data_IF_253947152639
#
_entry.id   IF_253947152639
#
_cell.length_a   1.000
_cell.length_b   1.000
_cell.length_c   1.000
_cell.angle_alpha   90.00
_cell.angle_beta   90.00
_cell.angle_gamma   90.00
#
_symmetry.space_group_name_H-M   'P 1'
#
loop_
_entity.id
_entity.type
_entity.pdbx_description
1 polymer ?
#
# COMPACT_ATOMS: atom_id res chain seq x y z
N UNK A 1 8.46 -17.48 -31.02
CA UNK A 1 8.42 -15.72 -31.29
C UNK A 1 7.03 -16.17 -31.88
N UNK A 2 5.55 -16.14 -30.71
CA UNK A 2 4.42 -16.27 -31.34
C UNK A 2 4.23 -15.00 -32.18
N UNK A 3 3.31 -15.28 -32.73
CA UNK A 3 3.12 -14.06 -34.10
C UNK A 3 2.57 -13.07 -33.21
N UNK A 4 2.07 -11.73 -33.78
CA UNK A 4 1.14 -10.64 -32.63
C UNK A 4 -0.13 -11.24 -33.19
N UNK A 5 -0.63 -11.21 -31.88
CA UNK A 5 -2.42 -11.12 -32.29
C UNK A 5 -2.88 -9.86 -32.22
N UNK A 6 -3.30 -9.57 -33.44
CA UNK A 6 -4.25 -8.63 -33.54
C UNK A 6 -5.96 -8.65 -32.77
N UNK A 7 -6.06 -7.56 -31.97
CA UNK A 7 -7.23 -7.78 -30.54
C UNK A 7 -8.09 -7.13 -31.37
N UNK A 8 -9.11 -7.50 -31.83
CA UNK A 8 -10.69 -6.68 -32.62
C UNK A 8 -11.34 -6.62 -31.55
N UNK A 9 -11.84 -7.51 -30.88
CA UNK A 9 -13.08 -7.58 -30.14
C UNK A 9 -12.84 -7.63 -28.40
N UNK A 10 -13.68 -7.26 -28.00
CA UNK A 10 -13.93 -8.05 -26.19
C UNK A 10 -13.80 -9.51 -26.24
N UNK A 11 -14.34 -10.39 -27.16
CA UNK A 11 -14.11 -11.41 -27.15
C UNK A 11 -12.68 -12.01 -26.93
N UNK A 12 -11.91 -11.26 -27.90
CA UNK A 12 -10.86 -11.71 -27.99
C UNK A 12 -9.75 -11.21 -26.41
N UNK A 13 -10.40 -10.10 -25.82
CA UNK A 13 -9.85 -9.37 -24.77
C UNK A 13 -9.79 -10.63 -23.78
N UNK A 14 -10.89 -10.75 -23.60
CA UNK A 14 -11.12 -12.41 -22.74
C UNK A 14 -10.36 -13.69 -23.13
N UNK A 15 -10.67 -13.82 -24.74
CA UNK A 15 -9.27 -14.91 -24.67
C UNK A 15 -8.29 -14.90 -23.94
N UNK A 16 -7.49 -13.72 -24.55
CA UNK A 16 -5.91 -13.29 -23.88
C UNK A 16 -6.00 -13.38 -22.07
N UNK A 17 -7.12 -12.71 -21.42
CA UNK A 17 -6.92 -12.58 -20.12
C UNK A 17 -7.24 -14.11 -19.56
N UNK A 18 -8.45 -15.04 -20.62
CA UNK A 18 -8.36 -16.50 -20.12
C UNK A 18 -7.29 -17.41 -20.09
N UNK A 19 -6.32 -16.89 -21.25
CA UNK A 19 -4.54 -17.63 -21.23
C UNK A 19 -3.67 -17.42 -19.97
N UNK A 20 -3.45 -15.78 -20.12
CA UNK A 20 -3.00 -15.35 -19.05
C UNK A 20 -3.83 -15.86 -17.62
N UNK A 21 -4.79 -15.55 -17.52
CA UNK A 21 -5.53 -16.57 -15.76
C UNK A 21 -5.20 -17.98 -15.61
N UNK A 22 -4.57 -18.75 -17.00
CA UNK A 22 -4.68 -20.49 -16.51
C UNK A 22 -2.95 -20.25 -15.93
N UNK A 23 -2.16 -19.42 -15.55
CA UNK A 23 -0.98 -19.61 -14.94
C UNK A 23 -1.17 -18.73 -13.84
N UNK A 24 -1.70 -19.74 -12.97
CA UNK A 24 -2.01 -19.53 -11.42
C UNK A 24 -1.06 -19.22 -10.77
N UNK A 25 -0.24 -19.38 -10.68
CA UNK A 25 1.11 -18.64 -10.07
C UNK A 25 1.31 -17.10 -10.54
N UNK A 26 1.26 -16.73 -11.36
CA UNK A 26 1.14 -14.79 -11.39
C UNK A 26 -0.19 -14.72 -10.88
N UNK A 27 -1.17 -14.67 -10.87
CA UNK A 27 -2.81 -14.75 -10.44
C UNK A 27 -2.69 -14.54 -8.70
N UNK A 28 -1.96 -15.42 -8.24
CA UNK A 28 -1.65 -15.60 -6.39
C UNK A 28 -0.55 -14.34 -5.89
N UNK A 29 0.58 -14.29 -6.79
CA UNK A 29 1.43 -13.28 -6.77
C UNK A 29 0.51 -12.12 -6.76
N UNK A 30 0.04 -11.25 -7.65
CA UNK A 30 -0.86 -10.31 -7.81
C UNK A 30 -1.43 -10.41 -6.25
N UNK A 31 -2.26 -11.08 -5.97
CA UNK A 31 -3.48 -10.98 -5.05
C UNK A 31 -2.26 -10.79 -3.69
N UNK A 32 -1.23 -11.57 -3.26
CA UNK A 32 -0.45 -11.36 -2.19
C UNK A 32 0.26 -10.03 -2.32
N UNK A 33 0.71 -9.32 -3.69
CA UNK A 33 0.93 -8.09 -3.45
C UNK A 33 0.24 -7.18 -3.34
N UNK A 34 -1.31 -7.20 -3.72
CA UNK A 34 -2.16 -6.46 -3.22
C UNK A 34 -2.56 -5.87 -1.99
N UNK A 35 -2.58 -7.31 -1.52
CA UNK A 35 -2.24 -7.54 0.07
C UNK A 35 -1.21 -7.44 0.87
N UNK A 36 -0.04 -6.75 0.61
CA UNK A 36 1.02 -5.97 0.84
C UNK A 36 0.91 -4.82 0.99
N UNK A 37 0.40 -4.11 0.76
CA UNK A 37 -0.30 -3.04 0.66
C UNK A 37 -1.16 -2.23 1.91
N UNK A 38 -2.00 -3.54 2.08
CA UNK A 38 -3.00 -3.55 3.07
C UNK A 38 -2.14 -3.76 4.29
N UNK A 39 -1.28 -4.66 3.86
CA UNK A 39 -0.57 -4.71 5.61
C UNK A 39 0.01 -3.81 6.06
N UNK A 40 0.64 -2.67 4.80
CA UNK A 40 1.52 -1.78 5.23
C UNK A 40 0.73 -0.35 5.67
N UNK A 41 -0.18 -0.38 5.39
CA UNK A 41 -1.56 0.77 5.80
C UNK A 41 -1.72 0.16 7.00
N UNK A 42 -2.22 -0.92 7.52
CA UNK A 42 -2.67 -1.27 8.79
C UNK A 42 -1.37 -1.00 10.01
N UNK A 43 0.45 -1.91 9.38
CA UNK A 43 1.61 -1.40 10.15
C UNK A 43 1.50 0.16 10.62
N UNK A 44 1.42 1.11 9.97
CA UNK A 44 1.94 2.67 9.81
C UNK A 44 0.91 2.85 10.66
N UNK A 45 -0.72 2.61 10.67
CA UNK A 45 -1.49 2.84 11.77
C UNK A 45 -1.09 2.28 13.04
N UNK A 46 -0.75 1.24 13.26
CA UNK A 46 -0.61 0.61 14.49
C UNK A 46 1.15 0.87 15.07
N UNK A 47 1.94 1.00 14.44
CA UNK A 47 3.67 1.91 14.52
C UNK A 47 3.31 3.38 15.05
N UNK A 48 1.92 4.07 15.41
CA UNK A 48 1.57 5.22 15.53
C UNK A 48 1.14 5.29 16.89
N UNK A 49 -0.52 3.96 16.47
CA UNK A 49 -0.53 4.98 17.77
C UNK A 49 0.01 4.12 19.14
N UNK A 50 0.98 3.19 18.75
CA UNK A 50 1.90 2.72 19.92
C UNK A 50 2.99 3.39 20.44
N UNK A 51 3.43 4.69 19.58
CA UNK A 51 4.62 5.85 19.28
C UNK A 51 3.98 7.20 20.01
N UNK A 52 2.96 7.69 20.02
CA UNK A 52 2.10 8.56 19.96
C UNK A 52 2.05 9.32 21.45
N UNK A 53 2.23 8.33 22.71
CA UNK A 53 2.46 9.09 24.12
C UNK A 53 3.88 9.21 24.35
N UNK A 54 5.00 8.20 23.38
CA UNK A 54 6.39 8.86 23.53
C UNK A 54 6.94 10.62 22.69
N UNK A 55 5.62 10.50 20.89
CA UNK A 55 6.09 11.56 20.59
C UNK A 55 5.64 12.64 20.96
N UNK A 56 4.68 12.75 21.93
CA UNK A 56 4.00 13.84 23.05
C UNK A 56 4.68 14.23 23.99
N UNK A 57 5.38 13.20 24.64
CA UNK A 57 6.53 14.14 25.37
C UNK A 57 7.27 14.77 24.92
N UNK A 58 7.96 13.83 23.90
CA UNK A 58 9.36 14.41 23.21
C UNK A 58 9.15 15.75 22.64
N UNK A 59 8.14 15.98 21.82
CA UNK A 59 7.99 17.03 21.35
C UNK A 59 6.77 18.39 22.34
N UNK A 60 6.75 17.57 23.42
CA UNK A 60 6.21 18.46 24.36
C UNK A 60 4.77 19.03 23.66
N UNK A 61 4.03 18.29 22.82
CA UNK A 61 3.05 18.35 22.19
C UNK A 61 1.35 18.74 22.75
N UNK A 62 0.99 19.72 22.67
CA UNK A 62 -0.36 19.91 23.65
C UNK A 62 -1.50 18.83 22.74
N UNK A 63 -2.32 18.75 23.38
CA UNK A 63 -3.95 17.56 22.91
C UNK A 63 -4.19 18.04 21.35
N UNK A 64 -4.12 19.28 20.97
CA UNK A 64 -4.55 19.90 19.99
C UNK A 64 -3.62 19.35 18.95
N UNK A 65 -2.12 19.61 18.95
CA UNK A 65 -0.77 18.89 18.24
C UNK A 65 -0.82 17.30 18.02
N UNK A 66 -1.32 16.77 19.18
CA UNK A 66 -1.14 15.34 18.96
C UNK A 66 -2.71 15.19 17.88
N UNK A 67 -3.69 15.18 18.08
CA UNK A 67 -4.56 15.58 17.12
C UNK A 67 -4.46 15.40 15.92
N UNK A 68 -3.46 16.65 15.86
CA UNK A 68 -2.96 16.81 14.37
C UNK A 68 -1.89 16.05 13.82
N UNK A 69 -1.41 15.53 14.61
CA UNK A 69 0.17 14.44 13.93
C UNK A 69 -1.10 13.38 13.63
N UNK A 70 -1.82 12.93 14.55
CA UNK A 70 -3.08 12.04 13.91
C UNK A 70 -3.91 12.03 12.63
N UNK A 71 -4.41 13.03 13.12
CA UNK A 71 -5.52 13.38 11.68
C UNK A 71 -4.37 13.50 9.90
N UNK A 72 -3.66 14.28 10.38
CA UNK A 72 -2.87 14.63 9.32
C UNK A 72 -2.54 13.15 7.96
N UNK A 73 -2.06 12.00 8.29
CA UNK A 73 -2.24 10.95 7.48
C UNK A 73 -3.68 10.73 6.64
N UNK A 74 -4.82 11.02 7.35
CA UNK A 74 -6.06 11.06 7.09
C UNK A 74 -6.55 12.15 6.14
N UNK A 75 -6.07 13.29 5.96
CA UNK A 75 -6.19 14.38 5.20
C UNK A 75 -5.49 13.61 4.13
N UNK A 76 -4.44 13.41 4.12
CA UNK A 76 -3.58 12.91 3.00
C UNK A 76 -4.01 11.87 2.16
N UNK A 77 -4.87 11.13 2.98
CA UNK A 77 -5.75 9.39 2.73
C UNK A 77 -6.52 10.61 1.36
N UNK A 78 -7.25 11.05 2.40
CA UNK A 78 -8.97 12.01 1.54
C UNK A 78 -8.12 12.26 -0.19
N UNK A 79 -7.19 13.04 0.71
CA UNK A 79 -6.22 13.79 -1.28
C UNK A 79 -6.04 12.67 -2.07
N UNK A 80 -5.41 11.87 -1.62
CA UNK A 80 -4.90 10.88 -2.30
C UNK A 80 -5.93 9.72 -3.23
N UNK A 81 -7.04 9.30 -2.29
CA UNK A 81 -8.45 8.65 -3.18
C UNK A 81 -8.60 9.76 -3.68
N UNK A 82 -9.26 10.92 -3.45
CA UNK A 82 -9.61 11.86 -4.66
C UNK A 82 -8.86 11.97 -6.13
N UNK A 83 -7.91 11.99 -5.73
CA UNK A 83 -7.22 12.40 -7.43
C UNK A 83 -6.74 10.50 -7.64
N UNK A 84 -6.47 9.92 -6.94
CA UNK A 84 -6.22 8.33 -6.99
C UNK A 84 -6.81 7.76 -7.79
N UNK A 85 -8.08 7.72 -8.39
CA UNK A 85 -9.28 6.93 -9.59
C UNK A 85 -8.82 8.03 -10.82
N UNK A 86 -8.71 8.96 -10.62
CA UNK A 86 -8.22 9.76 -12.28
C UNK A 86 -6.75 9.67 -12.66
N UNK A 87 -5.94 9.58 -11.28
CA UNK A 87 -4.67 9.22 -11.99
C UNK A 87 -3.98 7.67 -12.73
N UNK A 88 -4.89 6.91 -11.49
CA UNK A 88 -4.85 5.34 -12.22
C UNK A 88 -5.17 5.33 -13.53
N UNK A 89 -6.53 6.23 -14.15
CA UNK A 89 -7.10 5.84 -15.53
C UNK A 89 -6.16 6.83 -16.47
N UNK A 90 -5.42 7.68 -15.99
CA UNK A 90 -4.26 8.44 -16.84
C UNK A 90 -2.95 7.84 -16.65
N UNK A 91 -2.64 7.48 -15.85
CA UNK A 91 -1.15 6.71 -15.84
C UNK A 91 -0.75 5.19 -15.74
N UNK A 92 -1.94 4.62 -15.54
CA UNK A 92 -1.95 3.47 -15.39
C UNK A 92 -1.77 2.66 -14.31
N UNK A 93 -2.14 1.54 -13.92
CA UNK A 93 -2.43 1.01 -12.63
C UNK A 93 -1.43 0.54 -11.69
N UNK A 94 -0.12 -0.32 -12.94
CA UNK A 94 1.12 -0.03 -12.69
C UNK A 94 2.19 1.06 -11.64
N UNK A 95 2.33 1.81 -12.57
CA UNK A 95 2.70 2.81 -12.23
C UNK A 95 1.96 3.57 -11.13
N UNK A 96 1.27 3.77 -10.56
CA UNK A 96 0.27 4.46 -9.72
C UNK A 96 0.82 3.18 -8.12
N UNK A 97 0.83 1.88 -8.27
CA UNK A 97 1.09 0.60 -7.71
C UNK A 97 2.54 0.99 -7.29
N UNK A 98 3.14 1.53 -8.09
CA UNK A 98 4.83 1.38 -7.67
C UNK A 98 4.91 2.85 -6.63
N UNK A 99 4.35 3.87 -6.86
CA UNK A 99 4.38 5.23 -6.76
C UNK A 99 3.96 5.40 -5.14
N UNK A 100 3.03 4.73 -4.79
CA UNK A 100 2.51 4.46 -3.56
C UNK A 100 3.36 3.77 -2.48
N UNK A 101 4.06 3.03 -2.93
CA UNK A 101 5.01 2.38 -1.80
C UNK A 101 6.13 2.95 -2.07
N UNK A 102 7.00 4.23 -2.49
CA UNK A 102 7.63 5.00 -2.79
C UNK A 102 7.38 6.19 -2.12
N UNK A 103 5.71 6.17 -1.81
CA UNK A 103 5.57 7.23 -1.05
C UNK A 103 5.82 6.69 0.87
N UNK A 104 5.13 5.75 0.74
CA UNK A 104 5.54 4.58 2.18
C UNK A 104 7.02 4.67 2.79
N UNK A 105 7.95 4.69 1.52
CA UNK A 105 9.40 4.00 1.70
C UNK A 105 10.12 5.78 2.48
N UNK A 106 9.59 6.72 1.26
CA UNK A 106 10.43 8.15 1.84
C UNK A 106 9.43 8.44 2.92
N UNK A 107 7.99 8.66 3.34
CA UNK A 107 7.52 8.90 4.29
C UNK A 107 8.02 8.22 5.80
N UNK A 108 8.03 6.75 6.04
CA UNK A 108 8.79 6.23 6.90
C UNK A 108 9.88 6.95 7.33
N UNK A 109 10.77 6.82 6.44
CA UNK A 109 12.32 7.42 6.85
C UNK A 109 12.09 8.66 7.61
N UNK A 110 11.00 9.39 6.52
CA UNK A 110 10.92 11.09 6.56
C UNK A 110 10.35 11.21 8.38
N UNK A 111 9.56 10.46 8.28
CA UNK A 111 8.96 9.83 9.85
C UNK A 111 9.91 9.87 11.14
N UNK A 112 10.70 8.91 10.73
CA UNK A 112 11.74 8.61 11.36
C UNK A 112 12.87 9.56 12.03
N UNK A 113 13.19 10.41 11.16
CA UNK A 113 14.32 11.53 11.32
C UNK A 113 13.99 12.81 11.67
N UNK A 114 12.33 13.30 11.91
CA UNK A 114 11.78 14.13 11.86
C UNK A 114 12.50 14.77 13.13
N UNK A 115 13.24 16.10 13.49
CA UNK A 115 13.33 16.95 13.84
C UNK A 115 12.39 17.57 14.58
N UNK A 116 10.87 17.93 14.55
CA UNK A 116 10.16 18.72 15.18
C UNK A 116 8.66 17.83 14.73
N UNK A 117 7.98 18.73 15.11
CA UNK A 117 6.52 17.84 14.90
C UNK A 117 5.78 18.53 13.33
N UNK A 118 6.18 19.73 13.33
CA UNK A 118 5.93 19.76 11.83
C UNK A 118 6.04 19.06 10.69
N UNK A 119 8.02 18.99 10.69
CA UNK A 119 8.07 17.93 9.62
C UNK A 119 7.63 16.56 10.12
N UNK A 120 7.20 15.86 11.25
CA UNK A 120 6.24 14.54 11.43
C UNK A 120 5.19 15.14 10.52
N UNK A 121 4.38 16.19 10.51
CA UNK A 121 3.08 16.06 10.02
C UNK A 121 3.20 16.24 8.60
N UNK A 122 4.27 16.35 7.87
CA UNK A 122 4.56 16.78 6.68
C UNK A 122 4.90 15.62 6.25
N UNK A 123 5.23 14.75 6.68
CA UNK A 123 5.41 13.04 6.22
C UNK A 123 4.31 12.46 6.56
N UNK A 124 3.62 12.55 7.60
CA UNK A 124 2.58 11.78 7.64
C UNK A 124 1.74 12.34 6.50
N UNK A 125 1.37 13.03 5.93
CA UNK A 125 0.41 13.78 5.48
C UNK A 125 0.77 13.46 3.71
N UNK A 126 2.08 13.24 3.66
CA UNK A 126 2.73 12.50 2.42
C UNK A 126 2.67 10.89 2.39
N UNK A 127 2.69 10.67 3.82
CA UNK A 127 2.27 9.19 4.02
C UNK A 127 0.73 8.67 3.31
N UNK A 128 0.15 9.58 3.91
CA UNK A 128 -1.26 9.60 3.89
C UNK A 128 -1.81 9.84 2.57
N UNK A 129 -1.37 10.72 1.67
CA UNK A 129 -1.39 10.12 0.01
C UNK A 129 -0.88 8.95 -0.50
N UNK A 130 0.58 8.41 -0.30
CA UNK A 130 -0.10 7.03 -0.26
C UNK A 130 -0.97 6.28 -0.15
N UNK A 131 -1.52 6.07 1.19
CA UNK A 131 -2.25 5.19 1.59
C UNK A 131 -3.97 5.35 0.49
N UNK A 132 -4.30 6.48 0.49
CA UNK A 132 -5.00 7.35 -0.42
C UNK A 132 -5.12 6.89 -1.63
N UNK A 133 -3.95 6.69 -2.51
CA UNK A 133 -3.64 5.72 -3.53
C UNK A 133 -3.76 4.37 -3.64
N UNK A 134 -3.46 3.92 -2.77
CA UNK A 134 -3.10 2.10 -2.79
C UNK A 134 -4.42 1.67 -3.01
N UNK A 135 -5.40 2.27 -2.01
CA UNK A 135 -6.79 1.60 -2.04
C UNK A 135 -7.81 1.36 -3.20
N UNK A 136 -8.21 2.57 -4.00
CA UNK A 136 -8.40 2.40 -5.69
C UNK A 136 -7.81 1.68 -6.25
N UNK A 137 -6.21 1.25 -6.61
CA UNK A 137 -5.52 0.78 -7.26
C UNK A 137 -5.65 -0.46 -7.32
N UNK A 138 -5.28 -1.03 -5.17
CA UNK A 138 -4.95 -2.39 -4.86
C UNK A 138 -7.00 -2.96 -5.31
N UNK A 139 -7.82 -2.05 -5.43
CA UNK A 139 -9.23 -2.78 -5.69
C UNK A 139 -9.43 -2.78 -6.98
N UNK A 140 -8.72 -2.17 -8.05
CA UNK A 140 -8.85 -2.45 -9.57
C UNK A 140 -8.30 -3.63 -9.96
N UNK A 141 -6.89 -3.92 -9.11
CA UNK A 141 -6.26 -5.01 -9.51
C UNK A 141 -7.24 -6.25 -8.94
N UNK A 142 -7.56 -6.69 -7.61
CA UNK A 142 -8.43 -7.41 -7.06
C UNK A 142 -9.85 -7.40 -7.77
N UNK A 143 -10.37 -7.13 -8.44
CA UNK A 143 -11.44 -6.84 -9.32
C UNK A 143 -10.88 -7.45 -10.57
N UNK A 144 -10.35 -6.75 -11.02
CA UNK A 144 -9.88 -7.38 -12.89
C UNK A 144 -9.16 -8.89 -12.29
N UNK A 145 -8.29 -9.34 -11.71
CA UNK A 145 -7.69 -10.14 -11.66
C UNK A 145 -8.62 -11.66 -10.82
N UNK A 146 -9.59 -11.24 -10.09
CA UNK A 146 -11.15 -12.10 -9.77
C UNK A 146 -12.00 -12.53 -10.77
N UNK A 147 -11.52 -11.59 -12.04
CA UNK A 147 -12.73 -11.79 -13.16
C UNK A 147 -12.45 -13.38 -13.71
N UNK A 148 -11.12 -13.29 -13.50
CA UNK A 148 -10.18 -14.48 -14.24
C UNK A 148 -10.36 -15.93 -13.72
N UNK A 149 -10.62 -16.05 -12.86
CA UNK A 149 -10.97 -17.67 -11.91
C UNK A 149 -12.75 -17.92 -12.04
N UNK A 150 -12.93 -17.57 -12.52
CA UNK A 150 -14.78 -18.50 -12.52
C UNK A 150 -15.64 -17.97 -11.66
N UNK A 151 -17.09 -18.17 -12.08
CA UNK A 151 -18.07 -17.67 -11.22
C UNK A 151 -18.02 -18.71 -10.13
N UNK A 152 -18.25 -17.47 -9.04
CA UNK A 152 -18.26 -18.19 -7.43
C UNK A 152 -17.42 -17.46 -6.22
N UNK A 153 -16.45 -16.36 -6.81
CA UNK A 153 -16.16 -15.92 -5.47
C UNK A 153 -15.21 -14.71 -5.19
N UNK A 154 -16.17 -13.81 -6.26
CA UNK A 154 -15.69 -12.24 -6.59
C UNK A 154 -15.75 -11.29 -5.23
N UNK A 155 -17.13 -11.76 -4.85
CA UNK A 155 -17.07 -11.09 -3.25
C UNK A 155 -16.20 -11.18 -1.97
N UNK A 156 -16.09 -12.46 -2.06
CA UNK A 156 -14.97 -13.58 -0.89
C UNK A 156 -13.99 -12.93 -1.29
N UNK A 157 -13.23 -12.14 -2.50
CA UNK A 157 -11.77 -11.99 -2.38
C UNK A 157 -11.72 -10.13 -2.31
N UNK A 158 -13.24 -9.84 -2.93
CA UNK A 158 -13.12 -8.35 -2.15
C UNK A 158 -13.32 -8.17 -1.21
N UNK A 159 -13.74 -9.11 -0.25
CA UNK A 159 -14.09 -9.08 1.41
C UNK A 159 -12.92 -9.64 1.91
N UNK A 160 -11.96 -10.62 1.31
CA UNK A 160 -10.48 -10.55 2.08
C UNK A 160 -10.03 -9.64 2.26
N UNK A 161 -10.06 -8.19 1.88
CA UNK A 161 -9.53 -7.05 2.74
C UNK A 161 -9.75 -7.03 4.21
N UNK A 162 -10.73 -7.08 4.86
CA UNK A 162 -11.17 -6.97 5.75
C UNK A 162 -10.23 -8.08 6.89
N UNK A 163 -10.29 -9.17 6.91
CA UNK A 163 -9.64 -10.55 7.34
C UNK A 163 -8.09 -10.01 7.10
N UNK A 164 -7.60 -9.44 6.19
CA UNK A 164 -5.87 -9.06 6.11
C UNK A 164 -5.76 -7.66 6.83
N UNK A 165 -6.80 -6.93 7.06
CA UNK A 165 -6.45 -5.58 7.83
C UNK A 165 -5.75 -6.29 9.38
N UNK A 166 -6.88 -6.74 9.86
CA UNK A 166 -7.01 -7.32 11.44
C UNK A 166 -5.55 -7.92 11.76
N UNK A 167 -5.44 -9.11 10.64
CA UNK A 167 -4.36 -9.81 10.40
C UNK A 167 -3.22 -9.07 10.49
N UNK A 168 -3.03 -7.61 9.50
CA UNK A 168 -2.02 -7.45 9.34
C UNK A 168 -1.84 -5.94 10.85
N UNK A 169 -2.68 -6.09 11.31
CA UNK A 169 -2.72 -5.06 12.31
C UNK A 169 -2.09 -5.54 13.90
N UNK A 170 -2.94 -6.89 13.79
CA UNK A 170 -1.89 -7.92 14.51
C UNK A 170 -0.59 -8.53 14.76
N UNK A 171 -0.05 -8.26 13.37
CA UNK A 171 0.99 -8.44 13.29
C UNK A 171 1.98 -7.58 13.45
N UNK A 172 1.66 -6.09 12.93
CA UNK A 172 1.86 -5.33 13.02
C UNK A 172 2.30 -4.61 15.07
N UNK A 173 1.43 -5.17 15.89
CA UNK A 173 1.63 -5.20 16.85
C UNK A 173 2.46 -6.41 17.56
N UNK A 174 2.52 -7.43 16.95
CA UNK A 174 3.66 -8.27 17.28
C UNK A 174 4.95 -7.76 16.85
N UNK A 175 5.13 -7.19 15.77
CA UNK A 175 6.47 -6.40 15.43
C UNK A 175 7.12 -5.01 16.14
N UNK A 176 5.83 -4.56 16.89
CA UNK A 176 6.28 -3.39 17.77
C UNK A 176 6.98 -3.99 18.96
N UNK A 177 6.31 -5.38 19.47
CA UNK A 177 6.83 -5.81 20.64
C UNK A 177 7.76 -6.20 20.63
N UNK A 178 8.08 -7.28 19.30
CA UNK A 178 9.95 -7.70 19.51
C UNK A 178 10.68 -6.27 19.48
N UNK A 179 10.88 -5.63 18.93
CA UNK A 179 11.47 -4.43 18.80
C UNK A 179 11.60 -3.46 20.09
N UNK A 180 10.61 -3.47 20.86
CA UNK A 180 10.13 -3.39 22.56
C UNK A 180 11.03 -4.11 23.63
N UNK A 181 11.21 -5.26 23.49
CA UNK A 181 11.57 -6.30 24.20
C UNK A 181 13.20 -6.54 23.49
N UNK A 182 13.42 -6.64 22.24
CA UNK A 182 14.89 -6.14 22.11
C UNK A 182 15.45 -5.11 22.45
N UNK A 183 15.35 -3.89 22.45
CA UNK A 183 15.71 -2.71 22.48
C UNK A 183 15.94 -2.21 24.02
N UNK A 184 17.42 -2.19 24.35
CA UNK A 184 17.86 -1.85 25.43
C UNK A 184 16.98 -1.00 26.39
N UNK A 185 16.84 -0.97 27.54
CA UNK A 185 15.48 0.21 27.97
C UNK A 185 15.91 1.61 28.10
N UNK A 186 17.51 2.03 27.86
CA UNK A 186 17.94 3.12 27.79
C UNK A 186 17.86 4.01 26.52
N UNK A 187 17.79 3.03 25.39
CA UNK A 187 17.42 3.30 23.87
C UNK A 187 15.18 3.61 23.05
N UNK A 188 14.46 3.21 24.97
CA UNK A 188 13.31 3.85 24.52
C UNK A 188 12.76 4.86 24.25
N UNK A 189 13.44 6.14 24.15
CA UNK A 189 13.28 6.86 23.87
C UNK A 189 13.35 7.78 22.01
N UNK A 190 14.02 6.70 21.61
CA UNK A 190 13.96 6.50 20.34
C UNK A 190 13.08 5.63 19.99
N UNK A 191 12.35 4.62 20.93
CA UNK A 191 11.79 3.41 20.25
C UNK A 191 10.96 4.04 19.10
N UNK A 192 10.20 4.84 19.19
CA UNK A 192 8.93 5.35 17.88
C UNK A 192 9.55 5.50 16.93
N UNK A 193 10.49 6.07 17.26
CA UNK A 193 11.71 6.45 15.51
C UNK A 193 12.13 5.00 14.88
N UNK A 194 12.70 4.09 15.91
CA UNK A 194 12.47 2.71 15.56
C UNK A 194 11.01 2.26 14.60
N UNK A 195 10.51 2.49 15.14
CA UNK A 195 9.00 1.30 15.16
C UNK A 195 8.26 1.96 13.59
N UNK A 196 8.58 3.25 13.48
CA UNK A 196 7.64 3.72 12.52
C UNK A 196 8.78 3.73 11.20
N UNK A 197 10.04 4.33 11.43
CA UNK A 197 11.28 3.18 10.66
C UNK A 197 11.13 2.50 9.94
N UNK A 198 10.84 1.67 11.00
CA UNK A 198 11.07 0.18 10.47
C UNK A 198 10.27 -0.26 8.99
N UNK A 199 8.64 0.99 9.09
CA UNK A 199 7.62 0.81 8.37
C UNK A 199 8.67 0.66 6.74
N UNK A 200 9.68 1.28 6.57
CA UNK A 200 10.21 1.39 5.03
C UNK A 200 10.99 0.08 4.46
N UNK A 201 11.09 -0.79 5.41
CA UNK A 201 11.87 -2.15 5.29
C UNK A 201 10.85 -3.05 4.38
N UNK A 202 9.55 -3.16 4.97
CA UNK A 202 8.44 -3.92 4.38
C UNK A 202 7.82 -3.24 3.29
N UNK A 203 7.65 -1.72 3.07
CA UNK A 203 7.39 -1.30 2.07
C UNK A 203 8.86 -1.43 0.80
N UNK A 204 9.58 -1.43 0.82
CA UNK A 204 10.52 -1.63 0.61
C UNK A 204 10.80 -3.02 -0.24
N UNK A 205 10.66 -3.93 0.25
CA UNK A 205 10.43 -5.74 -0.10
C UNK A 205 9.25 -5.64 -1.12
N UNK A 206 8.23 -4.79 -0.60
CA UNK A 206 7.17 -4.87 -1.53
C UNK A 206 7.39 -4.04 -2.58
N UNK A 207 7.50 -2.90 -2.55
CA UNK A 207 8.12 -2.10 -4.13
C UNK A 207 9.02 -3.27 -4.66
N UNK A 208 10.37 -3.88 -4.44
CA UNK A 208 10.95 -4.64 -4.93
C UNK A 208 10.33 -5.99 -5.90
N UNK A 209 9.72 -6.11 -5.04
CA UNK A 209 8.62 -7.66 -5.50
C UNK A 209 7.85 -7.21 -6.31
N UNK A 210 6.90 -6.18 -5.86
CA UNK A 210 5.81 -5.17 -6.73
C UNK A 210 6.56 -5.41 -8.84
N UNK A 211 7.75 -4.69 -8.49
CA UNK A 211 8.50 -4.49 -9.44
C UNK A 211 9.11 -5.31 -10.59
N UNK A 212 9.23 -6.56 -9.71
CA UNK A 212 9.48 -8.12 -10.68
C UNK A 212 8.20 -8.40 -11.54
N UNK A 213 6.87 -8.49 -9.95
CA UNK A 213 6.10 -9.59 -10.71
C UNK A 213 4.91 -8.96 -11.08
N UNK A 214 4.61 -7.62 -11.14
CA UNK A 214 3.41 -6.88 -11.60
C UNK A 214 4.15 -6.59 -13.09
N UNK A 215 2.71 -6.36 -13.93
CA UNK A 215 2.83 -5.93 -15.37
C UNK A 215 1.35 -4.67 -15.24
N UNK A 216 1.72 -3.96 -16.29
CA UNK A 216 0.45 -3.52 -16.35
C UNK A 216 -1.02 -3.99 -16.85
N UNK A 217 -1.97 -3.32 -16.45
CA UNK A 217 -2.94 -3.64 -16.83
C UNK A 217 -3.39 -4.24 -18.23
N UNK A 218 -4.20 -5.55 -18.66
CA UNK A 218 -4.46 -5.75 -19.55
C UNK A 218 -5.41 -4.77 -20.24
N UNK A 219 -6.43 -4.48 -19.58
CA UNK A 219 -7.85 -3.63 -19.79
C UNK A 219 -7.43 -2.26 -19.89
N UNK A 220 -6.12 -1.72 -19.30
CA UNK A 220 -5.66 -0.67 -19.35
C UNK A 220 -5.43 -0.37 -20.59
N UNK A 221 -4.02 -1.13 -20.91
CA UNK A 221 -3.43 -1.08 -22.46
C UNK A 221 -4.35 -0.85 -23.40
N UNK A 222 -5.53 -2.11 -23.80
CA UNK A 222 -6.10 -2.40 -24.72
C UNK A 222 -7.06 -0.78 -25.30
N UNK A 223 -7.17 0.00 -23.38
CA UNK A 223 -8.19 1.56 -23.65
C UNK A 223 -7.20 2.70 -24.04
N UNK A 224 -5.95 1.87 -24.11
CA UNK A 224 -5.20 2.94 -24.77
C UNK A 224 -4.46 2.85 -26.41
N UNK A 225 -5.06 1.39 -26.54
CA UNK A 225 -4.47 1.21 -28.05
C UNK A 225 -3.01 0.76 -28.18
N UNK A 226 -2.42 0.58 -27.29
CA UNK A 226 -1.56 0.25 -27.15
C UNK A 226 -1.38 -1.22 -26.46
N UNK A 227 -1.37 -2.69 -27.31
CA UNK A 227 -1.84 -3.67 -27.47
C UNK A 227 -0.43 -3.75 -28.16
N UNK A 228 0.58 -3.75 -27.99
CA UNK A 228 1.89 -4.38 -28.26
C UNK A 228 2.73 -5.55 -27.42
#
# INVERSE_FOLDING_TARGET
MQAPRIISSAADIHSVLAEFGSQGTKTRAVIILALGGIFMDAYDFSSLAFGITAIQEQFGLSGFMTGLVNASIMVGAVIGALFGGYLVDRFGRYKLFMADMVFFVVAAIGCAVSPNEWVLIAFRFVMGIGVGLDLPVAMAFLAEFSKLKGKGNRSQRVNAWSPAWYFATGMGYVIVLIIFITLPYEQHAILWRIVVGFGAVPALIVLLVRRRYLAESPEWLANQGDLR
#
